data_IF_090008737575
#
_entry.id   IF_090008737575
#
_cell.length_a   1.000
_cell.length_b   1.000
_cell.length_c   1.000
_cell.angle_alpha   90.00
_cell.angle_beta   90.00
_cell.angle_gamma   90.00
#
_symmetry.space_group_name_H-M   'P 1'
#
loop_
_entity.id
_entity.type
_entity.pdbx_description
1 polymer ?
#
# COMPACT_ATOMS: atom_id res chain seq x y z
N UNK A 1 -3.36 9.55 5.28
CA UNK A 1 -2.37 9.65 5.00
C UNK A 1 -3.11 10.72 3.54
N UNK A 2 -2.51 11.43 3.40
CA UNK A 2 -3.14 12.42 1.81
C UNK A 2 -2.33 12.34 1.13
N UNK A 3 -2.67 12.08 -0.19
CA UNK A 3 -2.41 11.42 -1.63
C UNK A 3 -1.12 12.74 -1.94
N UNK A 4 -1.03 14.00 -1.47
CA UNK A 4 -0.05 14.94 -2.32
C UNK A 4 0.82 14.80 -0.81
N UNK A 5 0.59 14.05 0.47
CA UNK A 5 1.66 13.94 1.16
C UNK A 5 2.86 12.70 0.93
N UNK A 6 2.04 11.97 0.33
CA UNK A 6 2.54 10.74 0.25
C UNK A 6 3.17 10.85 -1.29
N UNK A 7 2.91 11.46 -2.48
CA UNK A 7 3.58 11.83 -3.33
C UNK A 7 4.40 12.96 -3.66
N UNK A 8 4.53 13.89 -2.21
CA UNK A 8 5.95 14.80 -1.80
C UNK A 8 6.94 13.81 -1.53
N UNK A 9 6.66 12.89 -0.07
CA UNK A 9 7.51 12.02 0.70
C UNK A 9 8.33 11.31 -0.74
N UNK A 10 7.48 10.70 -2.13
CA UNK A 10 7.69 9.94 -2.77
C UNK A 10 9.14 10.58 -3.55
N UNK A 11 8.78 11.76 -3.91
CA UNK A 11 9.81 12.36 -4.44
C UNK A 11 11.19 12.77 -4.01
N UNK A 12 11.06 13.24 -2.37
CA UNK A 12 12.26 13.73 -1.73
C UNK A 12 12.48 12.31 -0.91
N UNK A 13 12.45 11.35 -1.46
CA UNK A 13 13.21 9.69 -1.57
C UNK A 13 12.91 9.60 0.03
N UNK A 14 11.71 10.31 1.29
CA UNK A 14 11.42 9.78 1.62
C UNK A 14 9.68 8.86 2.04
N UNK A 15 9.51 8.52 1.33
CA UNK A 15 8.54 7.54 1.38
C UNK A 15 8.40 6.33 2.12
N UNK A 16 7.44 6.14 3.18
CA UNK A 16 6.76 5.07 4.11
C UNK A 16 6.68 4.25 3.09
N UNK A 17 6.83 3.21 3.81
CA UNK A 17 6.80 1.44 3.23
C UNK A 17 4.78 1.79 2.83
N UNK A 18 4.81 1.40 1.29
CA UNK A 18 3.82 1.12 0.98
C UNK A 18 2.75 0.03 0.78
N UNK A 19 2.10 -0.33 1.15
CA UNK A 19 1.21 -1.37 1.14
C UNK A 19 0.24 -1.50 -0.03
N UNK A 20 0.05 -2.40 -0.92
CA UNK A 20 -0.85 -2.16 -2.09
C UNK A 20 -1.49 -3.62 -1.51
N UNK A 21 -2.97 -4.11 -1.23
CA UNK A 21 -3.33 -5.20 -0.40
C UNK A 21 -4.37 -6.40 -1.77
N UNK A 22 -3.96 -5.43 -3.38
CA UNK A 22 -5.08 -6.22 -3.69
C UNK A 22 -4.22 -7.16 -4.38
N UNK A 23 -4.72 -8.13 -5.46
CA UNK A 23 -4.25 -8.91 -6.24
C UNK A 23 -3.19 -8.86 -6.92
N UNK A 24 -2.07 -9.88 -6.84
CA UNK A 24 -1.21 -9.78 -8.11
C UNK A 24 -1.61 -9.17 -8.90
N UNK A 25 -2.62 -10.09 -10.08
CA UNK A 25 -2.95 -9.35 -11.25
C UNK A 25 -3.50 -7.81 -11.33
N UNK A 26 -4.09 -7.82 -10.24
CA UNK A 26 -4.19 -5.65 -10.35
C UNK A 26 -3.26 -5.29 -9.77
N UNK A 27 -2.27 -5.80 -9.12
CA UNK A 27 -0.68 -5.05 -8.82
C UNK A 27 -0.21 -4.67 -9.92
N UNK A 28 0.17 -5.87 -11.09
CA UNK A 28 1.12 -6.13 -12.21
C UNK A 28 0.33 -4.98 -13.08
N UNK A 29 -0.67 -4.57 -13.15
CA UNK A 29 -1.67 -3.95 -13.92
C UNK A 29 -1.38 -2.44 -13.67
N UNK A 30 -0.84 -1.74 -12.40
CA UNK A 30 -0.56 -0.70 -12.35
C UNK A 30 -0.94 -0.38 -10.74
N UNK A 31 0.30 0.35 -10.03
CA UNK A 31 0.32 0.41 -8.93
C UNK A 31 1.36 1.88 -8.73
N UNK A 32 1.12 2.27 -7.06
CA UNK A 32 2.26 3.31 -6.81
C UNK A 32 3.59 2.97 -6.89
N UNK A 33 4.35 4.04 -7.28
CA UNK A 33 5.89 3.21 -7.91
C UNK A 33 6.60 3.00 -6.07
N UNK A 34 7.22 1.81 -6.46
CA UNK A 34 8.12 1.60 -4.67
C UNK A 34 6.83 0.59 -3.89
N UNK A 35 5.22 0.64 -4.24
CA UNK A 35 4.53 -0.28 -3.45
C UNK A 35 4.90 -1.73 -3.93
N UNK A 36 4.32 -2.23 -2.38
CA UNK A 36 4.68 -3.98 -1.75
C UNK A 36 3.71 -4.44 -2.36
N UNK A 37 3.56 -5.05 -2.99
CA UNK A 37 1.83 -6.43 -2.81
C UNK A 37 1.90 -7.23 -1.77
N UNK A 38 0.98 -6.89 -0.86
CA UNK A 38 1.06 -7.79 -0.06
C UNK A 38 -0.57 -8.20 -0.31
N UNK A 39 -0.97 -8.55 -0.93
CA UNK A 39 -2.47 -9.54 -1.20
C UNK A 39 -3.31 -9.85 0.49
N UNK A 40 -4.46 -9.80 0.50
CA UNK A 40 -4.95 -9.36 2.15
C UNK A 40 -4.99 -11.45 2.47
N UNK A 41 -5.17 -12.02 1.38
CA UNK A 41 -4.91 -13.51 1.87
C UNK A 41 -3.35 -13.96 1.89
N UNK A 42 -2.75 -13.35 2.02
CA UNK A 42 -0.87 -13.52 2.32
C UNK A 42 -0.88 -13.28 3.20
N UNK A 43 -1.25 -11.97 3.57
CA UNK A 43 -1.56 -11.32 5.15
C UNK A 43 -1.89 -12.52 5.84
N UNK A 44 -3.21 -12.58 5.42
CA UNK A 44 -4.10 -13.17 6.71
C UNK A 44 -2.73 -14.66 6.86
N UNK A 45 -2.59 -15.48 5.96
CA UNK A 45 -1.80 -16.67 6.11
C UNK A 45 -0.35 -16.57 6.59
N UNK A 46 0.13 -15.27 6.97
CA UNK A 46 1.76 -14.68 6.51
C UNK A 46 2.64 -15.37 5.91
N UNK A 47 2.00 -15.26 4.98
CA UNK A 47 2.82 -15.30 3.66
C UNK A 47 3.32 -14.30 3.01
N UNK A 48 2.76 -12.62 3.41
CA UNK A 48 3.12 -11.24 2.63
C UNK A 48 4.76 -11.38 3.00
N UNK A 49 5.88 -11.26 1.86
CA UNK A 49 6.71 -10.39 2.06
C UNK A 49 6.66 -8.79 2.85
N UNK A 50 7.04 -8.93 3.85
CA UNK A 50 6.79 -7.84 4.23
C UNK A 50 7.97 -6.86 5.15
N UNK A 51 8.74 -5.82 5.24
CA UNK A 51 9.72 -5.23 6.24
C UNK A 51 9.68 -6.24 8.01
N UNK A 52 10.82 -6.92 8.36
CA UNK A 52 10.63 -7.07 9.39
C UNK A 52 10.61 -6.11 10.51
N UNK A 53 11.27 -5.04 10.31
CA UNK A 53 10.99 -3.94 11.26
C UNK A 53 8.95 -3.51 11.50
N UNK A 54 8.70 -3.86 12.55
CA UNK A 54 7.16 -3.88 12.89
C UNK A 54 6.95 -2.34 13.02
N UNK A 55 8.15 -1.51 13.17
CA UNK A 55 7.99 0.05 13.90
C UNK A 55 7.57 0.75 12.46
N UNK A 56 8.16 0.84 11.24
CA UNK A 56 8.27 1.38 10.52
C UNK A 56 7.11 2.11 9.92
N UNK A 57 7.34 3.20 9.31
CA UNK A 57 5.64 3.91 9.24
C UNK A 57 5.13 2.77 7.49
N UNK A 58 4.25 2.66 7.61
CA UNK A 58 3.19 2.02 6.35
C UNK A 58 2.00 2.51 6.24
N UNK A 59 2.13 3.11 4.81
CA UNK A 59 0.46 3.71 4.39
C UNK A 59 0.08 2.39 3.58
N UNK A 60 -1.30 2.24 3.04
CA UNK A 60 -2.22 1.30 3.28
C UNK A 60 -3.22 1.44 1.85
N UNK A 61 -2.69 0.93 0.62
CA UNK A 61 -3.84 1.64 -0.71
C UNK A 61 -4.59 0.89 -0.90
N UNK A 62 -5.60 0.23 -1.41
CA UNK A 62 -5.93 -0.43 -2.25
C UNK A 62 -6.93 0.84 -2.90
N UNK A 63 -8.21 -0.18 -4.13
CA UNK A 63 -8.70 0.95 -5.07
C UNK A 63 -10.06 1.76 -4.12
N UNK A 64 -10.64 0.93 -3.47
CA UNK A 64 -11.60 1.64 -2.62
C UNK A 64 -11.76 0.89 -1.19
N UNK A 65 -10.73 0.97 -0.60
CA UNK A 65 -10.84 1.00 0.91
C UNK A 65 -11.40 -0.30 1.50
N UNK A 66 -11.79 -1.18 1.22
CA UNK A 66 -12.11 -2.54 1.63
C UNK A 66 -11.27 -3.38 2.67
N UNK A 67 -10.10 -3.92 1.19
CA UNK A 67 -9.01 -4.19 1.48
C UNK A 67 -8.42 -3.66 2.47
N UNK A 68 -7.90 -2.38 1.92
CA UNK A 68 -7.10 -1.83 2.88
C UNK A 68 -7.43 -1.87 4.49
N UNK A 69 -8.69 -1.32 4.81
CA UNK A 69 -9.00 -1.72 6.44
C UNK A 69 -9.25 -3.49 6.80
N UNK A 70 -9.04 -4.29 5.67
CA UNK A 70 -8.99 -5.33 6.37
C UNK A 70 -7.48 -5.88 6.54
N UNK A 71 -6.86 -5.20 5.19
CA UNK A 71 -4.99 -5.30 6.16
C UNK A 71 -4.56 -4.65 7.04
N UNK A 72 -5.08 -3.70 7.23
CA UNK A 72 -4.74 -2.91 8.79
C UNK A 72 -5.05 -3.66 9.47
N UNK A 73 -6.16 -4.27 9.73
CA UNK A 73 -6.77 -5.34 11.13
C UNK A 73 -5.38 -6.13 11.15
N UNK A 74 -5.09 -6.68 9.70
CA UNK A 74 -4.33 -8.02 9.67
C UNK A 74 -2.72 -7.49 10.15
N UNK A 75 -2.72 -6.32 9.43
CA UNK A 75 -1.30 -6.27 10.00
C UNK A 75 -1.12 -6.13 11.40
N UNK A 76 -2.45 -5.03 11.89
CA UNK A 76 -2.04 -4.94 13.62
C UNK A 76 -1.90 -6.37 14.26
N UNK A 77 -2.71 -7.59 13.91
CA UNK A 77 -2.76 -8.84 14.64
C UNK A 77 -0.80 -9.10 14.57
N UNK A 78 -0.11 -9.47 13.33
CA UNK A 78 1.11 -9.78 13.36
C UNK A 78 2.03 -8.73 13.73
N UNK A 79 1.98 -6.94 14.79
CA UNK A 79 2.29 -6.48 15.07
C UNK A 79 2.61 -4.96 14.53
N UNK A 80 2.60 -4.83 13.22
CA UNK A 80 2.56 -3.68 12.27
C UNK A 80 1.30 -2.62 12.89
N UNK A 81 1.86 -1.48 13.68
CA UNK A 81 0.80 -0.93 14.19
C UNK A 81 1.17 1.03 13.82
N UNK A 82 2.60 1.05 13.51
CA UNK A 82 2.47 2.16 12.64
C UNK A 82 1.71 2.56 11.18
N UNK A 83 0.81 2.15 10.75
CA UNK A 83 0.01 2.13 9.70
C UNK A 83 -1.03 3.44 9.60
N UNK A 84 -1.59 3.45 8.16
CA UNK A 84 -2.12 4.50 7.88
C UNK A 84 -2.67 4.31 6.14
N UNK A 85 -4.20 4.60 6.21
CA UNK A 85 -4.92 4.28 4.98
C UNK A 85 -4.77 5.57 4.10
N UNK A 86 -4.38 5.07 2.96
CA UNK A 86 -4.19 6.31 2.09
C UNK A 86 -5.76 6.99 1.52
N UNK A 87 -5.98 7.84 2.08
CA UNK A 87 -7.40 8.98 1.92
C UNK A 87 -7.70 9.09 -0.06
N UNK A 88 -8.67 8.86 -0.26
CA UNK A 88 -9.24 8.96 -1.63
C UNK A 88 -8.74 7.75 -2.21
N UNK A 89 -7.99 6.59 -1.35
CA UNK A 89 -8.13 5.39 -2.12
C UNK A 89 -6.65 5.63 -3.67
N UNK A 90 -6.77 4.31 -4.17
CA UNK A 90 -5.87 4.37 -5.42
C UNK A 90 -7.06 5.04 -6.35
N UNK A 91 -8.25 4.73 -6.42
CA UNK A 91 -9.10 5.83 -7.12
C UNK A 91 -8.68 7.15 -7.39
N UNK A 92 -8.76 8.05 -6.29
CA UNK A 92 -8.42 9.20 -6.08
C UNK A 92 -7.17 9.25 -6.74
N UNK A 93 -5.67 8.66 -6.35
CA UNK A 93 -4.71 8.52 -6.52
C UNK A 93 -4.55 8.68 -8.46
N UNK A 94 -5.88 7.71 -9.28
CA UNK A 94 -5.02 7.83 -10.07
C UNK A 94 -6.93 8.75 -10.99
N UNK A 95 -7.42 9.79 -10.52
CA UNK A 95 -8.19 10.21 -10.72
C UNK A 95 -7.41 11.88 -10.95
N UNK A 96 -6.34 11.77 -9.83
CA UNK A 96 -5.16 12.76 -9.76
C UNK A 96 -4.27 12.82 -10.91
N UNK A 97 -3.79 11.38 -11.89
CA UNK A 97 -3.21 11.50 -12.47
C UNK A 97 -1.68 11.59 -11.62
N UNK A 98 -1.57 11.00 -10.65
CA UNK A 98 -0.47 11.07 -9.72
C UNK A 98 0.18 9.50 -10.54
N UNK A 99 1.95 9.72 -10.04
CA UNK A 99 3.24 8.36 -10.70
C UNK A 99 2.44 7.26 -10.55
N UNK A 100 2.35 6.09 -11.74
CA UNK A 100 1.93 4.98 -12.10
C UNK A 100 2.73 4.02 -12.73
N UNK A 101 2.69 3.10 -12.14
CA UNK A 101 3.63 2.45 -13.09
C UNK A 101 3.06 0.73 -13.11
N UNK A 102 3.43 0.09 -14.25
CA UNK A 102 2.82 -1.39 -14.45
C UNK A 102 4.46 -2.07 -14.10
N UNK A 103 4.30 -3.34 -13.12
CA UNK A 103 5.19 -4.44 -13.32
C UNK A 103 5.88 -4.82 -14.84
N UNK A 104 6.72 -4.78 -14.79
CA UNK A 104 7.54 -5.79 -16.09
C UNK A 104 6.67 -7.05 -15.79
N UNK A 105 6.48 -7.10 -17.06
CA UNK A 105 6.10 -8.92 -17.14
C UNK A 105 7.28 -10.01 -17.54
#
# INVERSE_FOLDING_TARGET
MQASELLQRIRSNRAPVIIDPRSEVEFKRGHIPGAINAPVRKILLNMAQLPKDRNLEMVIACMHGQRAVMAKWLLALYGYRNTALLEGYLEGWQKADLPWEKAAS
#
